data_IF_531571113330
#
_entry.id   IF_531571113330
#
_cell.length_a   1.000
_cell.length_b   1.000
_cell.length_c   1.000
_cell.angle_alpha   90.00
_cell.angle_beta   90.00
_cell.angle_gamma   90.00
#
_symmetry.space_group_name_H-M   'P 1'
#
loop_
_entity.id
_entity.type
_entity.pdbx_description
1 polymer ?
#
# COMPACT_ATOMS: atom_id res chain seq x y z
N UNK A 1 12.57 -53.78 -4.40
CA UNK A 1 11.42 -52.21 -4.03
C UNK A 1 12.06 -51.10 -3.33
N UNK A 2 13.30 -50.74 -3.01
CA UNK A 2 13.45 -49.31 -2.26
C UNK A 2 13.75 -48.72 -3.70
N UNK A 3 13.87 -48.57 -4.91
CA UNK A 3 14.35 -47.88 -6.17
C UNK A 3 12.87 -46.74 -6.34
N UNK A 4 11.68 -47.48 -6.14
CA UNK A 4 10.64 -46.82 -6.96
C UNK A 4 10.11 -45.53 -5.79
N UNK A 5 10.53 -45.28 -4.76
CA UNK A 5 10.23 -44.25 -3.72
C UNK A 5 11.01 -43.52 -3.82
N UNK A 6 12.25 -43.28 -4.51
CA UNK A 6 12.82 -42.21 -5.03
C UNK A 6 12.73 -41.25 -6.20
N UNK A 7 11.97 -41.97 -7.22
CA UNK A 7 11.49 -41.71 -8.19
C UNK A 7 10.39 -40.48 -8.24
N UNK A 8 9.05 -41.21 -7.02
CA UNK A 8 8.25 -40.83 -6.90
C UNK A 8 8.52 -39.33 -5.67
N UNK A 9 9.83 -38.94 -5.06
CA UNK A 9 9.85 -37.91 -4.31
C UNK A 9 10.52 -36.77 -5.48
N UNK A 10 11.36 -37.57 -6.29
CA UNK A 10 12.09 -36.56 -7.37
C UNK A 10 10.45 -35.84 -8.00
N UNK A 11 9.64 -36.31 -8.56
CA UNK A 11 8.52 -35.98 -9.02
C UNK A 11 7.65 -34.86 -8.66
N UNK A 12 7.38 -34.74 -7.04
CA UNK A 12 6.83 -33.79 -6.55
C UNK A 12 7.56 -32.36 -5.94
N UNK A 13 9.08 -32.84 -6.14
CA UNK A 13 9.76 -31.46 -6.39
C UNK A 13 9.95 -30.75 -7.30
N UNK A 14 9.65 -31.69 -8.64
CA UNK A 14 10.07 -30.83 -9.80
C UNK A 14 9.06 -30.51 -10.19
N UNK A 15 7.70 -30.57 -9.61
CA UNK A 15 6.16 -30.61 -10.21
C UNK A 15 5.86 -28.93 -8.83
N UNK A 16 7.05 -29.03 -7.82
CA UNK A 16 6.86 -27.31 -7.34
C UNK A 16 7.04 -26.42 -7.97
N UNK A 17 5.62 -26.16 -8.25
CA UNK A 17 5.89 -24.64 -9.27
C UNK A 17 6.61 -23.39 -8.58
N UNK A 18 8.15 -23.75 -8.38
CA UNK A 18 8.72 -22.02 -7.90
C UNK A 18 8.21 -21.11 -8.49
N UNK A 19 7.47 -20.74 -7.73
CA UNK A 19 5.96 -19.44 -7.74
C UNK A 19 7.78 -18.20 -8.35
N UNK A 20 7.05 -18.19 -9.71
CA UNK A 20 8.35 -16.66 -10.42
C UNK A 20 8.63 -16.07 -9.12
N UNK A 21 10.06 -15.68 -8.86
CA UNK A 21 10.46 -14.69 -8.74
C UNK A 21 10.33 -13.63 -9.76
N UNK A 22 9.35 -12.90 -9.25
CA UNK A 22 8.47 -11.40 -9.90
C UNK A 22 10.00 -10.68 -9.88
N UNK A 23 10.25 -10.08 -11.20
CA UNK A 23 11.38 -8.84 -11.25
C UNK A 23 10.66 -7.89 -9.93
N UNK A 24 10.62 -7.94 -9.26
CA UNK A 24 9.85 -6.86 -8.19
C UNK A 24 11.52 -5.58 -8.22
N UNK A 25 10.93 -4.71 -9.73
CA UNK A 25 12.21 -3.33 -9.33
C UNK A 25 11.27 -2.75 -7.57
N UNK A 26 12.44 -3.18 -7.06
CA UNK A 26 12.48 -2.44 -5.73
C UNK A 26 12.75 -1.07 -6.08
N UNK A 27 12.10 -0.23 -6.75
CA UNK A 27 12.17 1.34 -7.11
C UNK A 27 12.18 2.18 -5.45
N UNK A 28 13.00 3.00 -5.70
CA UNK A 28 12.65 4.28 -4.59
C UNK A 28 11.26 5.11 -5.50
N UNK A 29 10.61 5.24 -4.94
CA UNK A 29 9.25 5.93 -5.55
C UNK A 29 7.90 5.43 -5.79
N UNK A 30 6.93 6.26 -5.86
CA UNK A 30 5.55 5.23 -6.04
C UNK A 30 5.35 4.09 -6.65
N UNK A 31 4.65 3.34 -6.03
CA UNK A 31 3.98 2.01 -5.94
C UNK A 31 4.00 1.48 -7.69
N UNK A 32 4.57 0.27 -7.72
CA UNK A 32 4.31 -0.39 -8.95
C UNK A 32 2.87 -0.54 -9.09
N UNK A 33 1.90 -0.31 -10.00
CA UNK A 33 0.59 -0.32 -10.12
C UNK A 33 0.10 -1.31 -11.10
N UNK A 34 -0.93 -2.83 -10.99
CA UNK A 34 -1.31 -2.87 -12.64
C UNK A 34 -2.36 -2.18 -13.18
N UNK A 35 -2.27 -2.37 -14.47
CA UNK A 35 -3.17 -1.34 -15.38
C UNK A 35 -4.77 -1.36 -14.99
N UNK A 36 -5.08 -2.20 -14.48
CA UNK A 36 -6.42 -2.37 -14.51
C UNK A 36 -6.44 -1.36 -12.91
N UNK A 37 -5.97 -1.14 -12.09
CA UNK A 37 -6.09 -0.63 -11.25
C UNK A 37 -6.00 1.22 -10.95
N UNK A 38 -5.86 1.72 -12.31
CA UNK A 38 -5.84 3.32 -12.70
C UNK A 38 -7.35 4.00 -12.63
N UNK A 39 -8.11 3.34 -12.93
CA UNK A 39 -9.50 3.68 -12.76
C UNK A 39 -9.90 4.01 -11.28
N UNK A 40 -10.43 3.49 -10.33
CA UNK A 40 -9.92 4.07 -8.94
C UNK A 40 -8.88 5.28 -8.64
N UNK A 41 -9.27 6.14 -9.09
CA UNK A 41 -8.42 7.51 -8.25
C UNK A 41 -9.17 7.98 -6.97
N UNK A 42 -8.47 8.15 -6.25
CA UNK A 42 -8.48 8.40 -4.93
C UNK A 42 -8.64 9.86 -4.57
N UNK A 43 -10.31 10.40 -3.89
CA UNK A 43 -10.29 11.33 -4.23
C UNK A 43 -9.42 12.58 -3.28
N UNK A 44 -9.37 13.26 -3.64
CA UNK A 44 -8.05 14.38 -2.56
C UNK A 44 -9.45 15.08 -1.56
N UNK A 45 -9.09 15.07 -0.38
CA UNK A 45 -9.70 15.64 0.49
C UNK A 45 -8.97 16.39 1.22
N UNK A 46 -9.45 17.51 1.72
CA UNK A 46 -8.73 18.99 2.31
C UNK A 46 -8.75 19.10 3.80
N UNK A 47 -7.76 18.85 4.60
CA UNK A 47 -7.56 19.35 6.26
C UNK A 47 -7.18 20.78 6.28
N UNK A 48 -8.23 21.44 7.15
CA UNK A 48 -7.17 23.23 7.23
C UNK A 48 -6.79 23.20 8.38
N UNK A 49 -5.28 23.37 8.55
CA UNK A 49 -3.97 23.28 9.07
C UNK A 49 -4.01 24.63 9.39
N UNK A 50 -3.21 24.44 10.36
CA UNK A 50 -2.39 26.22 10.43
C UNK A 50 -1.04 26.21 10.01
N UNK A 51 -1.23 27.57 8.80
CA UNK A 51 0.44 27.75 8.47
C UNK A 51 1.48 27.62 9.20
N UNK A 52 1.30 28.30 10.40
CA UNK A 52 2.47 27.84 11.37
C UNK A 52 2.40 27.75 13.01
N UNK A 53 3.05 26.53 13.15
CA UNK A 53 2.38 25.88 14.05
C UNK A 53 3.05 26.40 15.72
N UNK A 54 4.21 27.70 15.38
CA UNK A 54 4.97 27.76 16.39
C UNK A 54 4.64 29.51 17.10
N UNK A 55 3.93 30.22 16.03
CA UNK A 55 3.94 31.41 16.69
C UNK A 55 2.12 31.43 16.86
N UNK A 56 1.72 31.23 18.10
CA UNK A 56 0.12 31.31 18.49
C UNK A 56 -0.66 32.45 18.65
N UNK A 57 -0.32 33.53 17.48
CA UNK A 57 -1.15 34.64 17.08
C UNK A 57 -0.99 35.05 15.89
N UNK A 58 -0.34 33.74 14.81
CA UNK A 58 -0.78 33.53 13.50
C UNK A 58 -2.07 32.75 13.51
N UNK A 59 -2.94 33.70 12.98
CA UNK A 59 -4.51 32.66 12.82
C UNK A 59 -4.55 31.88 11.18
N UNK A 60 -3.28 32.27 10.30
CA UNK A 60 -3.61 31.70 8.90
C UNK A 60 -3.66 30.27 8.52
N UNK A 61 -4.20 29.87 8.20
CA UNK A 61 -4.50 28.78 7.60
C UNK A 61 -4.40 27.89 6.13
N UNK A 62 -4.01 26.89 6.10
CA UNK A 62 -4.02 26.49 4.50
C UNK A 62 -4.82 25.27 4.40
N UNK A 63 -5.11 24.71 3.05
CA UNK A 63 -5.70 23.67 3.08
C UNK A 63 -4.46 22.31 2.60
N UNK A 64 -4.43 21.32 3.83
CA UNK A 64 -3.43 20.98 3.22
C UNK A 64 -4.04 19.19 3.08
N UNK A 65 -3.67 18.78 2.06
CA UNK A 65 -4.21 17.54 1.08
C UNK A 65 -3.87 16.13 1.59
N UNK A 66 -4.84 15.34 1.59
CA UNK A 66 -4.67 13.89 1.95
C UNK A 66 -6.13 13.46 1.04
N UNK A 67 -5.69 11.86 1.12
CA UNK A 67 -6.47 10.89 0.43
C UNK A 67 -6.76 9.94 1.23
N UNK A 68 -7.96 8.99 1.05
CA UNK A 68 -8.40 7.82 2.22
C UNK A 68 -8.99 6.94 0.80
N UNK A 69 -8.01 5.57 1.81
CA UNK A 69 -8.59 3.96 1.42
C UNK A 69 -9.68 3.59 2.42
N UNK A 70 -10.69 3.32 2.51
CA UNK A 70 -11.18 2.44 3.52
C UNK A 70 -12.03 1.28 3.35
N UNK A 71 -11.18 0.92 1.52
CA UNK A 71 -12.29 -0.36 1.12
C UNK A 71 -11.94 -1.71 2.24
N UNK A 72 -10.85 -1.53 3.25
CA UNK A 72 -10.43 -2.43 4.14
C UNK A 72 -11.18 -2.38 5.32
N UNK A 73 -11.45 -1.12 6.18
CA UNK A 73 -11.56 -0.95 6.91
C UNK A 73 -12.19 -1.65 7.51
N UNK A 74 -12.69 -2.05 8.72
CA UNK A 74 -13.73 -2.44 9.44
C UNK A 74 -14.00 -1.90 11.00
N UNK A 75 -14.90 -1.63 11.45
CA UNK A 75 -15.17 -1.45 12.30
C UNK A 75 -14.36 -1.81 13.71
N UNK A 76 -13.42 -0.84 14.68
CA UNK A 76 -12.77 -0.79 15.66
C UNK A 76 -11.54 -1.35 14.56
N UNK A 77 -11.52 -1.50 13.46
CA UNK A 77 -9.58 -1.92 12.53
C UNK A 77 -8.59 -0.13 13.20
N UNK A 78 -6.89 -0.96 12.95
CA UNK A 78 -6.40 0.27 13.10
C UNK A 78 -6.45 1.05 11.81
N UNK A 79 -5.81 2.55 11.75
CA UNK A 79 -5.94 3.24 10.65
C UNK A 79 -4.44 3.51 10.52
N UNK A 80 -3.84 3.24 9.38
CA UNK A 80 -2.36 3.34 9.17
C UNK A 80 -1.88 4.63 8.37
N UNK A 81 -1.29 5.63 8.52
CA UNK A 81 -0.64 6.85 8.34
C UNK A 81 0.29 7.01 7.76
N UNK A 82 0.40 7.42 5.57
CA UNK A 82 1.45 7.73 5.35
C UNK A 82 2.14 8.93 5.46
N UNK A 83 2.93 9.03 6.01
CA UNK A 83 3.42 10.68 6.03
C UNK A 83 4.12 10.70 4.50
N UNK A 84 3.98 11.32 4.04
CA UNK A 84 4.46 12.29 2.61
C UNK A 84 5.73 12.62 2.71
N UNK A 85 6.36 12.45 1.42
CA UNK A 85 8.06 13.02 1.64
C UNK A 85 7.83 14.30 0.37
N UNK A 86 8.79 14.54 0.10
CA UNK A 86 9.19 16.06 -0.65
C UNK A 86 8.66 15.53 -2.09
N UNK A 87 7.80 14.77 -2.54
CA UNK A 87 6.91 14.56 -3.58
C UNK A 87 5.40 14.94 -3.18
N UNK A 88 4.66 15.23 -4.64
CA UNK A 88 3.23 15.81 -4.91
C UNK A 88 2.89 14.06 -4.32
N UNK A 89 1.96 14.36 -3.65
CA UNK A 89 1.00 12.89 -3.01
C UNK A 89 0.22 12.59 -4.60
N UNK A 90 0.03 11.10 -4.53
CA UNK A 90 -0.23 10.38 -5.78
C UNK A 90 -1.51 9.19 -5.06
N UNK A 91 -2.07 9.10 -5.96
CA UNK A 91 -3.37 8.64 -6.13
C UNK A 91 -3.19 6.89 -5.93
N UNK A 92 -1.99 6.49 -6.12
CA UNK A 92 -1.52 5.27 -6.37
C UNK A 92 -0.91 4.37 -5.61
N UNK A 93 -0.93 5.37 -4.12
CA UNK A 93 -0.30 4.92 -2.77
C UNK A 93 -1.60 4.44 -1.95
N UNK A 94 -2.79 5.24 -2.38
CA UNK A 94 -3.95 4.12 -1.83
C UNK A 94 -4.50 3.14 -2.08
N UNK A 95 -3.68 2.31 -3.58
CA UNK A 95 -4.21 1.15 -4.05
C UNK A 95 -3.41 0.21 -3.91
N UNK A 96 -1.75 0.18 -4.12
CA UNK A 96 -0.47 -0.26 -3.86
C UNK A 96 0.19 0.18 -3.05
N UNK A 97 1.24 -0.86 -3.20
CA UNK A 97 2.42 -0.82 -2.33
C UNK A 97 2.08 -1.75 -0.86
N UNK A 98 2.98 -1.93 -0.42
CA UNK A 98 2.93 -3.44 0.87
C UNK A 98 1.94 -2.78 2.41
N UNK A 99 1.86 -1.28 2.13
CA UNK A 99 0.93 -1.10 3.38
C UNK A 99 -0.75 -1.29 2.60
N UNK A 100 -0.85 -1.28 1.82
CA UNK A 100 -2.15 -1.85 1.24
C UNK A 100 -2.50 -3.38 1.86
N UNK A 101 -1.54 -3.99 1.22
CA UNK A 101 -1.52 -5.65 1.76
C UNK A 101 -1.91 -5.64 3.17
N UNK A 102 -1.00 -5.02 3.66
CA UNK A 102 -1.29 -4.93 5.57
C UNK A 102 -2.90 -4.30 5.85
N UNK A 103 -2.99 -3.37 4.77
CA UNK A 103 -4.70 -2.88 5.00
C UNK A 103 -5.53 -3.87 5.27
N UNK A 104 -5.42 -4.88 3.82
CA UNK A 104 -6.59 -6.00 3.74
C UNK A 104 -6.24 -7.02 5.15
N UNK A 105 -5.05 -7.38 5.38
CA UNK A 105 -4.76 -7.93 6.46
C UNK A 105 -5.62 -7.46 7.68
N UNK A 106 -5.39 -6.59 8.32
CA UNK A 106 -5.39 -5.58 9.30
C UNK A 106 -6.46 -5.27 9.40
N UNK A 107 -7.04 -5.44 8.63
CA UNK A 107 -8.68 -4.55 8.05
C UNK A 107 -9.03 -3.06 8.59
N UNK A 108 -7.33 -2.39 7.89
CA UNK A 108 -6.69 -1.13 8.36
C UNK A 108 -7.77 0.04 7.13
N UNK A 109 -7.65 1.23 7.95
CA UNK A 109 -7.73 2.45 7.09
C UNK A 109 -7.01 3.08 6.96
N UNK A 110 -6.59 3.75 5.56
CA UNK A 110 -5.18 3.96 5.25
C UNK A 110 -5.72 5.73 5.15
N UNK A 111 -4.68 6.43 5.17
CA UNK A 111 -4.55 7.92 5.26
C UNK A 111 -3.07 8.33 4.24
#
# INVERSE_FOLDING_TARGET
MKSIFCVLWLFMWLNSSVNSMKNILIGLGEPNEPESLRAMEAEDEWFIQKLNHFNHTDNRTWKQRYQVNSDFYKNDGPVFLMIGGEGKISAKWMRSGAWIDYAKEFNALCF
#
